data_IF_355056340169
#
_entry.id   IF_355056340169
#
_cell.length_a   1.000
_cell.length_b   1.000
_cell.length_c   1.000
_cell.angle_alpha   90.00
_cell.angle_beta   90.00
_cell.angle_gamma   90.00
#
_symmetry.space_group_name_H-M   'P 1'
#
loop_
_entity.id
_entity.type
_entity.pdbx_description
1 polymer ?
#
# COMPACT_ATOMS: atom_id res chain seq x y z
N UNK A 1 -2.09 25.89 -48.25
CA UNK A 1 -1.69 26.12 -47.23
C UNK A 1 -2.71 25.81 -45.70
N UNK A 2 -3.84 26.98 -45.76
CA UNK A 2 -4.79 26.72 -44.26
C UNK A 2 -5.41 25.10 -43.88
N UNK A 3 -5.59 24.59 -45.32
CA UNK A 3 -6.35 23.22 -44.23
C UNK A 3 -4.73 21.84 -44.13
N UNK A 4 -3.52 22.14 -44.49
CA UNK A 4 -3.00 21.69 -43.61
C UNK A 4 -2.18 21.84 -42.51
N UNK A 5 -2.34 23.15 -42.08
CA UNK A 5 -2.17 23.82 -40.55
C UNK A 5 -3.10 23.44 -39.80
N UNK A 6 -4.63 23.06 -40.32
CA UNK A 6 -5.83 23.05 -39.48
C UNK A 6 -5.72 21.31 -38.94
N UNK A 7 -5.16 20.71 -40.35
CA UNK A 7 -5.04 19.59 -39.64
C UNK A 7 -3.87 18.67 -38.62
N UNK A 8 -2.98 19.17 -39.07
CA UNK A 8 -1.75 19.57 -37.87
C UNK A 8 -2.46 20.01 -36.31
N UNK A 9 -2.92 21.01 -36.23
CA UNK A 9 -3.31 21.59 -35.60
C UNK A 9 -4.50 20.39 -34.25
N UNK A 10 -5.23 19.88 -35.55
CA UNK A 10 -6.47 18.61 -34.78
C UNK A 10 -5.63 17.77 -34.32
N UNK A 11 -4.67 17.03 -35.22
CA UNK A 11 -4.03 15.95 -34.68
C UNK A 11 -2.99 15.88 -33.65
N UNK A 12 -2.06 17.25 -33.30
CA UNK A 12 -1.32 17.93 -32.05
C UNK A 12 -2.43 18.03 -31.15
N UNK A 13 -3.96 18.42 -30.62
CA UNK A 13 -4.78 18.55 -30.34
C UNK A 13 -5.63 17.48 -29.55
N UNK A 14 -5.49 15.97 -30.84
CA UNK A 14 -5.93 14.71 -30.06
C UNK A 14 -4.96 13.86 -29.49
N UNK A 15 -3.49 14.43 -29.79
CA UNK A 15 -2.36 13.81 -29.09
C UNK A 15 -2.59 14.37 -27.64
N UNK A 16 -2.68 15.62 -27.72
CA UNK A 16 -2.03 15.80 -26.28
C UNK A 16 -3.75 15.41 -25.73
N UNK A 17 -4.76 15.41 -25.77
CA UNK A 17 -5.81 15.18 -25.23
C UNK A 17 -5.55 13.18 -24.47
N UNK A 18 -4.99 12.38 -25.85
CA UNK A 18 -4.79 10.86 -25.69
C UNK A 18 -3.45 10.68 -23.94
N UNK A 19 -2.66 11.85 -24.36
CA UNK A 19 -1.56 11.67 -23.52
C UNK A 19 -2.42 12.28 -21.97
N UNK A 20 -3.20 12.98 -22.09
CA UNK A 20 -3.90 13.82 -20.88
C UNK A 20 -4.58 12.38 -19.98
N UNK A 21 -4.97 11.65 -21.00
CA UNK A 21 -5.82 10.73 -20.03
C UNK A 21 -4.76 9.42 -20.00
N UNK A 22 -3.80 9.37 -19.78
CA UNK A 22 -2.59 7.59 -19.88
C UNK A 22 -3.00 7.91 -18.23
N UNK A 23 -3.38 6.71 -17.63
CA UNK A 23 -3.34 6.49 -16.33
C UNK A 23 -1.95 5.97 -15.65
N UNK A 24 -1.30 6.28 -14.88
CA UNK A 24 -0.29 5.34 -14.31
C UNK A 24 -1.12 3.79 -14.28
N UNK A 25 -0.21 3.02 -15.02
CA UNK A 25 -0.17 1.52 -14.59
C UNK A 25 0.14 1.25 -13.46
N UNK A 26 0.39 1.23 -12.20
CA UNK A 26 0.54 0.23 -11.14
C UNK A 26 0.67 -1.25 -11.47
N UNK A 27 1.96 -2.19 -12.12
CA UNK A 27 2.33 -3.02 -12.39
C UNK A 27 3.24 -4.14 -10.79
N UNK A 28 2.66 -3.46 -10.05
CA UNK A 28 3.22 -3.69 -8.59
C UNK A 28 2.13 -3.24 -7.56
N UNK A 29 1.96 -3.75 -6.28
CA UNK A 29 0.80 -3.75 -5.07
C UNK A 29 2.15 -2.44 -4.42
N UNK A 30 1.78 -1.54 -4.39
CA UNK A 30 2.58 -0.05 -3.54
C UNK A 30 1.24 0.34 -2.00
N UNK A 31 2.29 -0.05 -1.23
CA UNK A 31 1.52 0.52 0.24
C UNK A 31 0.93 1.80 -0.32
N UNK A 32 -0.76 1.93 -0.31
CA UNK A 32 -1.24 3.66 -0.79
C UNK A 32 -1.48 3.95 0.50
N UNK A 33 -2.15 3.72 1.59
CA UNK A 33 -2.33 3.87 3.17
C UNK A 33 -1.79 2.68 4.30
N UNK A 34 -1.95 3.40 5.46
CA UNK A 34 -1.66 2.62 6.70
C UNK A 34 -2.40 2.91 7.37
N UNK A 35 -3.11 2.33 8.54
CA UNK A 35 -3.24 2.59 9.54
C UNK A 35 -2.80 1.43 11.13
N UNK A 36 -2.24 1.89 11.77
CA UNK A 36 -1.53 3.22 12.43
C UNK A 36 -1.18 3.82 10.76
N UNK A 37 -1.23 5.44 10.72
CA UNK A 37 -0.49 5.67 9.35
C UNK A 37 1.05 5.77 9.69
N UNK A 38 1.91 5.99 8.64
CA UNK A 38 3.30 6.04 8.35
C UNK A 38 3.94 7.67 9.18
N UNK A 39 4.55 7.75 10.23
CA UNK A 39 5.05 8.45 11.33
C UNK A 39 4.23 9.15 12.24
N UNK A 40 3.04 8.52 12.30
CA UNK A 40 1.80 8.71 13.18
C UNK A 40 1.85 8.60 14.63
N UNK A 41 1.43 8.75 15.70
CA UNK A 41 1.60 8.78 17.11
C UNK A 41 -0.07 8.36 17.62
N UNK A 42 -0.92 7.02 17.76
CA UNK A 42 -2.14 6.82 17.96
C UNK A 42 -2.10 6.16 19.82
N UNK A 43 -2.83 6.15 20.33
CA UNK A 43 -3.36 5.87 21.53
C UNK A 43 -3.14 4.12 22.15
N UNK A 44 -3.47 3.25 20.43
CA UNK A 44 -3.84 2.29 20.76
C UNK A 44 -3.68 1.43 19.41
N UNK A 45 -3.32 0.26 19.25
CA UNK A 45 -3.66 -0.37 17.68
C UNK A 45 -4.28 -1.94 18.44
N UNK A 46 -4.82 -1.88 17.82
CA UNK A 46 -5.44 -3.17 17.78
C UNK A 46 -5.11 -4.34 16.90
N UNK A 47 -5.22 -3.31 16.09
CA UNK A 47 -4.71 -3.77 14.42
C UNK A 47 -4.03 -2.95 13.32
N UNK A 48 -3.47 -3.74 12.50
CA UNK A 48 -2.34 -2.58 11.76
C UNK A 48 -3.53 -3.50 10.35
N UNK A 49 -3.49 -1.94 9.13
CA UNK A 49 -4.71 -2.25 8.37
C UNK A 49 -3.41 -1.58 7.14
N UNK A 50 -3.09 -2.09 6.72
CA UNK A 50 -2.49 -1.89 5.10
C UNK A 50 -3.28 -2.22 3.94
N UNK A 51 -3.51 -0.43 3.12
CA UNK A 51 -4.30 -0.70 1.99
C UNK A 51 -3.12 -0.61 0.69
N UNK A 52 -3.08 -1.53 -0.55
CA UNK A 52 -2.13 -1.44 -1.47
C UNK A 52 -3.06 -0.93 -2.66
N UNK A 53 -1.63 -0.36 -3.30
CA UNK A 53 -2.95 0.34 -4.84
C UNK A 53 -2.75 -1.55 -5.61
N UNK A 54 -2.97 -2.32 -5.42
CA UNK A 54 -3.37 -3.86 -5.78
C UNK A 54 -3.62 -4.75 -5.24
N UNK A 55 -4.63 -5.31 -5.48
CA UNK A 55 -4.83 -6.86 -4.55
C UNK A 55 -3.55 -8.00 -4.02
N UNK A 56 -3.82 -8.05 -2.86
CA UNK A 56 -2.44 -9.54 -2.29
C UNK A 56 -2.96 -11.09 -2.39
N UNK A 57 -1.93 -11.44 -2.61
CA UNK A 57 -2.20 -12.63 -2.19
C UNK A 57 -1.79 -13.05 -0.89
N UNK A 58 -2.43 -13.47 0.21
CA UNK A 58 -2.32 -13.25 1.90
C UNK A 58 -1.36 -14.61 2.14
N UNK A 59 -1.09 -15.55 0.98
CA UNK A 59 -0.47 -16.50 1.47
C UNK A 59 1.09 -16.25 1.43
N UNK A 60 1.41 -15.61 -0.01
CA UNK A 60 2.45 -14.97 -0.05
C UNK A 60 2.92 -14.17 0.39
N UNK A 61 2.51 -13.08 0.34
CA UNK A 61 2.56 -11.70 1.92
C UNK A 61 3.08 -11.96 2.51
N UNK A 62 4.03 -11.63 3.04
CA UNK A 62 4.99 -10.86 4.84
C UNK A 62 4.85 -10.12 5.38
N UNK A 63 4.56 -9.67 6.54
CA UNK A 63 4.71 -8.98 7.28
C UNK A 63 5.55 -9.05 8.49
N UNK A 64 6.37 -8.23 9.04
CA UNK A 64 7.10 -8.28 9.94
C UNK A 64 6.87 -7.07 11.30
N UNK A 65 6.42 -6.80 12.23
CA UNK A 65 6.22 -5.74 13.35
C UNK A 65 7.15 -5.86 14.38
N UNK A 66 8.01 -5.01 14.48
CA UNK A 66 8.98 -4.69 15.26
C UNK A 66 8.47 -4.15 16.37
N UNK A 67 9.41 -3.73 17.71
CA UNK A 67 9.19 -2.83 19.02
C UNK A 67 10.60 -3.25 19.36
N UNK A 68 11.27 -1.53 20.20
CA UNK A 68 12.76 -2.62 20.50
C UNK A 68 13.39 -3.23 19.55
N UNK A 69 13.50 -3.26 18.70
CA UNK A 69 14.44 -4.15 17.62
C UNK A 69 13.45 -5.88 17.50
N UNK A 70 12.65 -6.22 18.55
CA UNK A 70 12.27 -7.38 18.87
C UNK A 70 10.94 -7.63 18.25
N UNK A 71 10.84 -8.81 17.77
CA UNK A 71 9.46 -9.22 16.61
C UNK A 71 8.11 -8.72 17.20
N UNK A 72 7.44 -8.30 17.46
CA UNK A 72 5.98 -8.80 17.76
C UNK A 72 5.33 -9.87 17.30
N UNK A 73 5.04 -10.67 18.20
CA UNK A 73 4.33 -12.00 17.60
C UNK A 73 3.33 -11.40 17.21
N UNK A 74 2.30 -12.16 16.21
CA UNK A 74 1.22 -11.77 15.31
C UNK A 74 0.13 -13.33 15.52
N UNK A 75 -0.95 -13.00 15.45
CA UNK A 75 -2.07 -13.89 15.97
C UNK A 75 -2.90 -14.38 14.28
N UNK A 76 -3.23 -13.21 13.54
CA UNK A 76 -3.06 -13.18 12.17
C UNK A 76 -2.43 -12.02 10.97
N UNK A 77 -2.91 -12.58 9.77
CA UNK A 77 -2.13 -11.35 8.76
C UNK A 77 -3.11 -12.23 7.89
N UNK A 78 -4.41 -11.29 7.22
CA UNK A 78 -5.21 -11.75 6.37
C UNK A 78 -5.55 -10.71 5.40
N UNK A 79 -6.17 -10.79 3.89
CA UNK A 79 -6.80 -10.15 3.09
C UNK A 79 -8.40 -10.22 3.59
N UNK A 80 -8.77 -8.48 3.75
CA UNK A 80 -9.92 -8.62 3.65
C UNK A 80 -10.94 -9.66 2.56
N UNK A 81 -12.16 -10.21 2.77
CA UNK A 81 -12.89 -11.17 2.44
C UNK A 81 -13.40 -10.36 0.78
N UNK A 82 -13.58 -9.00 0.91
CA UNK A 82 -14.69 -8.14 0.01
C UNK A 82 -13.73 -7.48 -1.07
N UNK A 83 -12.18 -7.29 -0.10
CA UNK A 83 -11.27 -6.29 -0.74
C UNK A 83 -9.76 -7.41 -0.44
N UNK A 84 -9.11 -7.77 -1.53
CA UNK A 84 -8.03 -8.50 -1.66
C UNK A 84 -6.91 -7.31 -1.51
N UNK A 85 -6.80 -5.78 -1.57
CA UNK A 85 -6.26 -5.15 -1.03
C UNK A 85 -5.58 -4.45 -0.07
N UNK A 86 -6.50 -4.68 0.57
CA UNK A 86 -6.62 -4.41 1.87
C UNK A 86 -6.06 -6.12 3.17
N UNK A 87 -4.89 -5.63 3.56
CA UNK A 87 -4.43 -6.16 4.38
C UNK A 87 -4.06 -6.05 5.76
N UNK A 88 -5.01 -7.38 6.47
CA UNK A 88 -5.07 -7.05 8.26
C UNK A 88 -3.91 -8.27 8.81
N UNK A 89 -3.54 -7.23 9.91
CA UNK A 89 -1.99 -8.23 10.79
C UNK A 89 -3.11 -7.51 12.30
N UNK A 90 -2.93 -8.51 12.86
CA UNK A 90 -3.43 -8.74 14.09
C UNK A 90 -2.39 -9.19 15.43
N UNK A 91 -1.88 -8.25 15.82
CA UNK A 91 -1.01 -8.36 16.91
C UNK A 91 -1.81 -9.70 17.67
N UNK A 92 -0.50 -10.71 18.48
CA UNK A 92 -1.15 -11.66 19.57
C UNK A 92 -1.49 -11.42 20.91
N UNK A 93 -1.05 -9.39 20.89
CA UNK A 93 -1.08 -9.03 22.41
C UNK A 93 -1.67 -7.71 22.14
N UNK A 94 -2.02 -6.83 23.40
CA UNK A 94 -1.64 -5.63 22.27
C UNK A 94 -0.77 -4.94 22.95
N UNK A 95 -0.65 -3.73 22.37
CA UNK A 95 0.77 -3.65 21.53
C UNK A 95 1.03 -2.45 22.89
N UNK A 96 2.40 -2.68 23.92
CA UNK A 96 2.66 -1.67 24.16
C UNK A 96 2.76 -0.19 23.81
N UNK A 97 3.83 0.75 24.91
CA UNK A 97 3.71 2.07 24.47
C UNK A 97 5.01 2.05 24.15
N UNK A 98 5.68 2.35 22.80
CA UNK A 98 6.54 2.64 21.81
C UNK A 98 6.60 2.84 20.67
N UNK A 99 7.47 3.11 20.04
CA UNK A 99 8.01 2.66 18.67
C UNK A 99 7.59 1.31 18.16
N UNK A 100 7.20 1.49 16.58
CA UNK A 100 7.06 0.25 15.78
C UNK A 100 7.58 0.58 14.21
N UNK A 101 8.56 -0.72 13.93
CA UNK A 101 8.21 -0.65 12.41
C UNK A 101 8.01 -1.67 11.94
N UNK A 102 7.14 -1.87 10.56
CA UNK A 102 5.74 -2.09 10.05
C UNK A 102 6.97 -2.93 8.74
N UNK A 103 7.65 -3.79 8.78
CA UNK A 103 8.14 -4.46 7.51
C UNK A 103 7.21 -5.48 6.75
N UNK A 104 7.10 -5.28 5.29
CA UNK A 104 6.13 -5.69 4.59
C UNK A 104 6.92 -6.23 3.06
N UNK A 105 6.83 -7.36 2.73
CA UNK A 105 6.79 -8.29 1.47
C UNK A 105 5.76 -8.93 0.62
N UNK A 106 5.03 -8.52 -0.05
CA UNK A 106 3.44 -8.37 -0.50
C UNK A 106 4.27 -8.94 -1.99
N UNK A 107 3.01 -9.94 -2.16
CA UNK A 107 2.81 -10.45 -3.67
C UNK A 107 1.20 -9.94 -4.35
N UNK A 108 1.24 -9.29 -5.30
CA UNK A 108 -0.14 -9.12 -5.68
C UNK A 108 -0.29 -10.49 -6.54
N UNK A 109 -1.92 -10.11 -6.68
CA UNK A 109 -2.79 -11.16 -7.50
C UNK A 109 -2.05 -11.49 -8.76
N UNK A 110 -1.26 -10.56 -9.74
CA UNK A 110 -0.50 -10.56 -10.90
C UNK A 110 0.88 -11.52 -10.64
N UNK A 111 1.13 -12.21 -9.38
CA UNK A 111 2.01 -12.63 -9.35
C UNK A 111 3.75 -11.63 -8.89
N UNK A 112 3.17 -10.27 -9.05
CA UNK A 112 4.38 -9.23 -9.09
C UNK A 112 4.97 -9.12 -7.18
N UNK A 113 6.21 -8.98 -7.02
CA UNK A 113 6.60 -8.90 -5.75
C UNK A 113 6.96 -7.62 -5.45
N UNK A 114 6.86 -7.00 -4.19
CA UNK A 114 6.90 -5.35 -3.63
C UNK A 114 7.20 -5.59 -2.50
N UNK A 115 8.16 -4.60 -1.92
CA UNK A 115 8.43 -4.21 -0.57
C UNK A 115 8.85 -3.23 0.09
N UNK A 116 7.92 -3.01 1.39
CA UNK A 116 8.43 -1.53 1.91
C UNK A 116 8.15 -1.73 3.40
N UNK A 117 8.38 -0.47 3.93
CA UNK A 117 8.61 -0.61 5.53
C UNK A 117 7.73 1.04 5.85
N UNK A 118 7.32 1.21 7.16
CA UNK A 118 6.57 2.14 7.54
C UNK A 118 6.99 2.03 9.27
N UNK A 119 6.73 3.35 10.49
CA UNK A 119 6.57 3.54 11.44
C UNK A 119 5.45 3.61 11.66
N UNK A 120 4.92 3.67 12.82
CA UNK A 120 4.40 4.64 13.97
C UNK A 120 4.48 4.48 15.47
N UNK A 121 4.26 4.95 16.39
CA UNK A 121 4.27 5.14 17.90
C UNK A 121 3.03 4.80 18.51
N UNK A 122 2.92 4.01 19.47
CA UNK A 122 1.61 4.06 20.41
C UNK A 122 2.03 4.69 21.60
N UNK A 123 1.46 5.58 21.89
CA UNK A 123 1.82 6.77 23.33
C UNK A 123 0.07 6.86 23.65
N UNK A 124 0.09 6.68 25.29
CA UNK A 124 -1.02 7.07 26.40
C UNK A 124 -1.10 8.29 26.70
#
# INVERSE_FOLDING_TARGET
MAATLLKKVLNTAALLTLMAGASAAFAHAHLEQSTPAADSTVNTADQLRLVFTEGVEQAFTKVVVTHDQAPVALSSIKTEPANKKVLIVTPAKPLPVGTYHVKWNAVSVDTHKSAGDYSFTVSN
#
